data_IF_035725515444
#
_entry.id   IF_035725515444
#
_cell.length_a   1.000
_cell.length_b   1.000
_cell.length_c   1.000
_cell.angle_alpha   90.00
_cell.angle_beta   90.00
_cell.angle_gamma   90.00
#
_symmetry.space_group_name_H-M   'P 1'
#
loop_
_entity.id
_entity.type
_entity.pdbx_description
1 polymer ?
#
# COMPACT_ATOMS: atom_id res chain seq x y z
N UNK A 1 -18.75 -32.05 -6.72
CA UNK A 1 -17.82 -31.16 -7.08
C UNK A 1 -15.91 -31.29 -6.85
N UNK A 2 -15.35 -31.71 -7.78
CA UNK A 2 -13.85 -31.90 -7.72
C UNK A 2 -13.45 -31.16 -8.93
N UNK A 3 -12.43 -30.67 -8.91
CA UNK A 3 -11.85 -29.36 -9.37
C UNK A 3 -11.04 -29.84 -10.95
N UNK A 4 -10.53 -31.46 -10.72
CA UNK A 4 -9.77 -32.55 -11.75
C UNK A 4 -8.44 -32.52 -12.03
N UNK A 5 -8.05 -31.65 -11.00
CA UNK A 5 -6.41 -31.12 -10.44
C UNK A 5 -5.36 -32.26 -10.16
N UNK A 6 -4.71 -32.81 -11.01
CA UNK A 6 -3.56 -33.76 -10.06
C UNK A 6 -2.71 -33.23 -9.66
N UNK A 7 -1.86 -33.60 -8.05
CA UNK A 7 -0.70 -33.19 -8.22
C UNK A 7 -0.46 -32.17 -7.40
N UNK A 8 -1.81 -31.47 -7.12
CA UNK A 8 -1.80 -29.87 -6.52
C UNK A 8 -1.56 -30.30 -5.17
N UNK A 9 -0.52 -29.41 -4.68
CA UNK A 9 0.05 -29.18 -3.08
C UNK A 9 -0.60 -28.01 -2.53
N UNK A 10 -1.00 -27.92 -1.15
CA UNK A 10 -1.32 -26.78 -0.60
C UNK A 10 -0.35 -25.65 -0.68
N UNK A 11 1.09 -25.93 -0.98
CA UNK A 11 1.76 -24.87 -1.20
C UNK A 11 1.36 -24.25 -2.30
N UNK A 12 1.31 -24.59 -3.38
CA UNK A 12 0.55 -24.11 -4.80
C UNK A 12 -0.68 -22.95 -4.76
N UNK A 13 -1.88 -23.38 -3.60
CA UNK A 13 -2.42 -23.10 -3.47
C UNK A 13 -1.84 -21.54 -2.87
N UNK A 14 -1.02 -21.63 -1.83
CA UNK A 14 -0.38 -20.60 -1.28
C UNK A 14 -0.15 -19.87 -1.61
N UNK A 15 0.57 -20.15 -3.10
CA UNK A 15 1.86 -19.55 -3.99
C UNK A 15 0.58 -19.00 -4.91
N UNK A 16 -0.47 -19.12 -5.52
CA UNK A 16 -1.63 -18.92 -6.29
C UNK A 16 -2.51 -17.42 -4.94
N UNK A 17 -2.51 -17.92 -4.04
CA UNK A 17 -3.27 -16.84 -3.35
C UNK A 17 -2.17 -15.50 -2.65
N UNK A 18 -0.80 -15.37 -2.62
CA UNK A 18 0.03 -14.34 -2.96
C UNK A 18 -0.01 -13.66 -4.04
N UNK A 19 -0.34 -14.79 -5.19
CA UNK A 19 -0.02 -13.71 -6.92
C UNK A 19 -1.33 -13.25 -7.15
N UNK A 20 -2.58 -13.83 -6.10
CA UNK A 20 -3.53 -12.57 -6.21
C UNK A 20 -4.03 -11.85 -5.59
N UNK A 21 -2.97 -11.90 -4.52
CA UNK A 21 -3.02 -10.28 -3.40
C UNK A 21 -2.14 -9.29 -4.05
N UNK A 22 -1.18 -9.78 -4.70
CA UNK A 22 -0.14 -8.81 -5.73
C UNK A 22 -1.08 -8.65 -6.84
N UNK A 23 -1.75 -9.09 -7.42
CA UNK A 23 -2.54 -8.55 -8.90
C UNK A 23 -3.70 -7.69 -8.61
N UNK A 24 -4.07 -8.12 -7.51
CA UNK A 24 -5.05 -7.04 -6.59
C UNK A 24 -4.74 -5.24 -5.94
N UNK A 25 -3.25 -5.73 -6.05
CA UNK A 25 -3.12 -3.66 -5.37
C UNK A 25 -2.49 -4.48 -4.15
N UNK A 26 -2.39 -5.49 -3.10
CA UNK A 26 -2.11 -5.79 -1.61
C UNK A 26 -0.73 -5.66 -1.94
N UNK A 27 -0.11 -4.92 -0.59
CA UNK A 27 1.19 -4.58 -0.59
C UNK A 27 1.80 -5.45 -0.22
N UNK A 28 3.54 -5.58 -0.24
CA UNK A 28 3.74 -6.75 0.51
C UNK A 28 4.15 -6.83 1.43
N UNK A 29 4.31 -6.25 2.27
CA UNK A 29 4.46 -6.50 3.85
C UNK A 29 2.87 -7.19 4.59
N UNK A 30 1.57 -6.65 4.03
CA UNK A 30 0.54 -7.37 3.86
C UNK A 30 0.64 -8.26 3.72
N UNK A 31 0.90 -8.82 2.21
CA UNK A 31 1.20 -10.30 1.67
C UNK A 31 1.76 -10.92 2.59
N UNK A 32 3.14 -10.55 2.59
CA UNK A 32 3.85 -11.38 3.76
C UNK A 32 3.51 -12.10 5.02
N UNK A 33 2.74 -10.86 6.07
CA UNK A 33 1.90 -11.01 7.44
C UNK A 33 0.99 -12.27 7.14
N UNK A 34 -0.26 -11.99 5.88
CA UNK A 34 -1.10 -13.06 5.70
C UNK A 34 -0.57 -14.48 4.98
N UNK A 35 0.67 -14.56 4.61
CA UNK A 35 0.92 -15.60 4.13
C UNK A 35 2.10 -16.28 5.28
N UNK A 36 2.30 -15.37 6.03
CA UNK A 36 3.31 -16.27 7.52
C UNK A 36 4.47 -16.21 6.93
N UNK A 37 5.30 -15.57 6.45
CA UNK A 37 6.30 -15.06 5.56
C UNK A 37 7.41 -14.52 6.82
N UNK A 38 7.75 -15.13 7.50
CA UNK A 38 9.30 -14.83 8.62
C UNK A 38 10.18 -13.77 7.94
N UNK A 39 10.84 -14.30 6.50
CA UNK A 39 11.38 -13.03 6.04
C UNK A 39 11.07 -12.65 5.05
N UNK A 40 11.35 -11.18 4.70
CA UNK A 40 10.39 -10.67 4.13
C UNK A 40 11.04 -10.77 1.89
N UNK A 41 12.26 -11.54 2.16
CA UNK A 41 12.60 -11.76 1.06
C UNK A 41 11.80 -12.53 0.07
N UNK A 42 11.18 -13.18 0.75
CA UNK A 42 10.24 -14.90 0.34
C UNK A 42 8.99 -14.30 -0.45
N UNK A 43 9.12 -12.84 -0.09
CA UNK A 43 7.94 -12.24 -0.53
C UNK A 43 8.00 -11.37 -1.93
N UNK A 44 9.10 -11.05 -1.51
CA UNK A 44 9.78 -10.31 -2.65
C UNK A 44 9.12 -10.71 -4.17
N UNK A 45 9.16 -12.22 -4.49
CA UNK A 45 8.93 -12.88 -5.39
C UNK A 45 7.48 -12.50 -6.06
N UNK A 46 6.48 -11.97 -5.65
CA UNK A 46 5.45 -11.56 -5.99
C UNK A 46 4.70 -10.02 -6.33
N UNK A 47 6.30 -9.38 -6.01
CA UNK A 47 6.51 -8.30 -6.47
C UNK A 47 6.80 -7.73 -7.87
N UNK A 48 6.83 -8.99 -8.43
CA UNK A 48 6.83 -9.31 -10.21
C UNK A 48 5.58 -9.33 -11.39
N UNK A 49 4.38 -9.39 -10.58
CA UNK A 49 3.22 -10.15 -11.22
C UNK A 49 2.67 -9.62 -12.19
N UNK A 50 3.10 -7.88 -12.05
CA UNK A 50 1.57 -6.95 -13.10
C UNK A 50 2.32 -5.74 -12.38
N UNK A 51 2.52 -4.75 -13.64
CA UNK A 51 2.60 -3.91 -14.18
C UNK A 51 1.84 -2.56 -13.80
N UNK A 52 0.43 -3.28 -13.87
CA UNK A 52 -1.17 -2.61 -13.93
C UNK A 52 -1.27 -1.90 -12.20
N UNK A 53 -0.95 -2.56 -11.15
CA UNK A 53 -0.88 -1.79 -9.73
C UNK A 53 0.26 -0.93 -9.20
N UNK A 54 1.28 -1.03 -10.22
CA UNK A 54 1.85 0.38 -10.16
C UNK A 54 1.50 1.69 -11.40
N UNK A 55 0.85 1.50 -12.06
CA UNK A 55 0.08 2.52 -13.15
C UNK A 55 -0.90 2.90 -12.19
N UNK A 56 -2.07 2.28 -11.63
CA UNK A 56 -3.17 2.02 -10.81
C UNK A 56 -2.91 3.20 -9.46
N UNK A 57 -1.60 3.06 -8.82
CA UNK A 57 -0.79 3.45 -7.56
C UNK A 57 -0.73 4.67 -8.00
N UNK A 58 0.15 5.44 -9.17
CA UNK A 58 0.87 6.44 -9.65
C UNK A 58 -0.04 7.47 -9.66
N UNK A 59 -2.23 6.58 -11.07
CA UNK A 59 -2.75 7.50 -10.99
C UNK A 59 -3.82 8.08 -9.46
N UNK A 60 -4.03 7.00 -8.90
CA UNK A 60 -4.49 7.55 -7.44
C UNK A 60 -3.60 8.30 -6.46
N UNK A 61 -2.40 8.20 -6.52
CA UNK A 61 -1.88 9.45 -6.20
C UNK A 61 -1.78 10.83 -6.68
N UNK A 62 -1.54 10.79 -8.02
CA UNK A 62 -2.18 12.40 -8.58
C UNK A 62 -3.18 12.44 -8.87
N UNK A 63 -4.66 11.96 -8.56
CA UNK A 63 -5.83 12.29 -8.39
C UNK A 63 -6.16 12.85 -7.11
N UNK A 64 -5.25 12.28 -6.23
CA UNK A 64 -5.41 12.93 -4.58
C UNK A 64 -4.57 13.89 -4.52
N UNK A 65 -3.38 14.54 -5.34
CA UNK A 65 -2.42 15.66 -5.38
C UNK A 65 -3.10 16.96 -5.91
N UNK A 66 -4.48 16.58 -7.39
CA UNK A 66 -4.66 17.41 -7.83
C UNK A 66 -5.74 18.21 -7.23
N UNK A 67 -6.93 16.95 -6.79
CA UNK A 67 -7.69 17.14 -5.48
C UNK A 67 -7.16 17.77 -4.67
N UNK A 68 -6.36 17.72 -4.03
CA UNK A 68 -5.35 18.39 -2.70
C UNK A 68 -5.17 20.00 -3.84
N UNK A 69 -4.38 20.24 -4.63
CA UNK A 69 -4.19 21.42 -4.93
C UNK A 69 -5.10 21.83 -5.21
N UNK A 70 -6.72 21.33 -6.01
CA UNK A 70 -7.68 22.66 -6.50
C UNK A 70 -8.95 23.06 -5.34
N UNK A 71 -8.61 22.25 -3.92
CA UNK A 71 -9.78 22.52 -2.89
C UNK A 71 -8.96 24.09 -2.74
N UNK A 72 -10.19 25.55 -3.23
CA UNK A 72 -9.75 26.62 -2.38
C UNK A 72 -9.26 26.39 -0.47
N UNK A 73 -8.27 26.85 -0.32
CA UNK A 73 -8.56 26.91 0.85
C UNK A 73 -9.17 28.13 1.67
N UNK A 74 -10.24 27.20 1.95
CA UNK A 74 -11.08 28.47 3.10
C UNK A 74 -9.67 29.26 4.01
N UNK A 75 -9.68 30.51 3.91
CA UNK A 75 -9.03 31.36 4.69
C UNK A 75 -8.66 31.30 6.14
N UNK A 76 -8.64 29.98 7.03
CA UNK A 76 -8.54 29.77 7.92
C UNK A 76 -8.45 31.22 8.60
N UNK A 77 -9.51 31.78 9.51
CA UNK A 77 -9.67 33.22 9.70
C UNK A 77 -9.11 32.58 11.29
N UNK A 78 -8.39 31.50 11.99
CA UNK A 78 -7.49 31.27 13.13
C UNK A 78 -6.25 32.37 13.21
N UNK A 79 -6.76 33.85 13.98
CA UNK A 79 -5.68 33.90 14.63
C UNK A 79 -4.34 33.33 14.97
N UNK A 80 -3.11 33.37 13.81
CA UNK A 80 -2.12 33.30 13.75
C UNK A 80 -1.84 33.55 15.57
N UNK A 81 -1.40 33.18 16.41
CA UNK A 81 -1.33 33.60 17.90
C UNK A 81 0.49 33.23 17.89
N UNK A 82 1.17 34.38 17.79
CA UNK A 82 2.50 34.65 17.67
C UNK A 82 3.36 33.75 18.93
N UNK A 83 4.05 33.00 18.61
CA UNK A 83 4.61 32.07 19.06
C UNK A 83 5.05 32.84 20.14
N UNK A 84 4.35 32.88 21.67
CA UNK A 84 5.51 33.24 22.58
C UNK A 84 7.02 33.25 22.44
N UNK A 85 7.74 33.51 22.31
CA UNK A 85 9.54 33.06 22.77
C UNK A 85 9.66 33.71 23.98
N UNK A 86 9.54 32.40 25.18
CA UNK A 86 9.72 32.47 26.62
C UNK A 86 10.75 31.37 26.31
N UNK A 87 12.35 32.11 25.58
CA UNK A 87 13.31 31.33 26.13
C UNK A 87 13.91 31.97 27.21
N UNK A 88 14.18 31.23 28.58
CA UNK A 88 15.03 32.21 29.32
C UNK A 88 16.08 31.54 29.74
N UNK A 89 17.33 32.79 29.54
CA UNK A 89 18.25 32.76 29.67
C UNK A 89 18.40 32.37 31.15
N UNK A 90 19.41 31.19 31.19
CA UNK A 90 20.00 30.94 32.39
C UNK A 90 21.78 31.04 32.08
#
# INVERSE_FOLDING_TARGET
>A
NHAGLKDVRIHDLRRTLGSWQAASGSSLPIIGKSLNHKNPSTTFIYARIDLDPVRKSVEIANEAIMKAANQPTEPSNEKILPISKKYKKK
#
